data_IF_348016922417
#
_entry.id   IF_348016922417
#
_cell.length_a   1.000
_cell.length_b   1.000
_cell.length_c   1.000
_cell.angle_alpha   90.00
_cell.angle_beta   90.00
_cell.angle_gamma   90.00
#
_symmetry.space_group_name_H-M   'P 1'
#
loop_
_entity.id
_entity.type
_entity.pdbx_description
1 polymer ?
#
# COMPACT_ATOMS: atom_id res chain seq x y z
N UNK A 1 26.79 2.86 -11.55
CA UNK A 1 26.16 2.28 -10.34
C UNK A 1 24.31 2.87 -10.41
N UNK A 2 23.63 1.54 -11.19
CA UNK A 2 22.66 1.71 -11.01
C UNK A 2 21.91 1.64 -9.66
N UNK A 3 21.65 3.17 -9.18
CA UNK A 3 20.81 2.76 -7.89
C UNK A 3 19.53 2.30 -7.77
N UNK A 4 19.71 1.00 -7.95
CA UNK A 4 18.03 0.32 -8.46
C UNK A 4 16.90 0.80 -7.00
N UNK A 5 15.98 1.61 -8.00
CA UNK A 5 14.80 2.08 -7.37
C UNK A 5 13.90 1.03 -7.30
N UNK A 6 14.35 -0.04 -5.87
CA UNK A 6 13.72 -0.59 -5.56
C UNK A 6 12.24 -1.16 -5.89
N UNK A 7 11.84 -2.16 -6.88
CA UNK A 7 10.50 -1.79 -7.28
C UNK A 7 9.24 -2.96 -6.76
N UNK A 8 8.90 -1.34 -5.91
CA UNK A 8 7.63 -1.62 -4.91
C UNK A 8 6.46 -2.54 -5.44
N UNK A 9 6.26 -3.94 -4.49
CA UNK A 9 5.30 -4.54 -4.46
C UNK A 9 3.86 -4.42 -4.49
N UNK A 10 2.68 -4.69 -5.22
CA UNK A 10 1.71 -4.68 -4.31
C UNK A 10 1.51 -5.23 -3.36
N UNK A 11 1.32 -6.24 -3.31
CA UNK A 11 1.38 -6.84 -1.34
C UNK A 11 2.16 -6.06 -0.60
N UNK A 12 3.70 -5.70 -0.93
CA UNK A 12 3.89 -4.79 0.27
C UNK A 12 3.36 -3.20 0.47
N UNK A 13 2.30 -2.90 -0.83
CA UNK A 13 1.63 -1.85 0.00
C UNK A 13 0.51 -2.25 0.46
N UNK A 14 -0.13 -3.37 0.31
CA UNK A 14 -1.49 -3.50 0.85
C UNK A 14 -0.83 -4.21 2.42
N UNK A 15 -0.17 -4.97 2.91
CA UNK A 15 0.53 -5.19 3.76
C UNK A 15 1.17 -4.01 5.07
N UNK A 16 1.98 -3.21 4.26
CA UNK A 16 2.00 -1.90 5.12
C UNK A 16 0.70 -1.07 5.31
N UNK A 17 -0.18 -0.75 4.63
CA UNK A 17 -1.60 0.05 4.83
C UNK A 17 -2.33 -0.87 5.76
N UNK A 18 -2.40 -2.09 5.84
CA UNK A 18 -2.28 -2.83 7.03
C UNK A 18 -1.95 -2.43 7.97
N UNK A 19 -0.73 -2.46 8.36
CA UNK A 19 0.35 -1.84 9.42
C UNK A 19 -0.15 -0.65 9.61
N UNK A 20 -0.09 0.12 8.93
CA UNK A 20 -0.69 2.10 8.98
C UNK A 20 -1.89 1.68 9.73
N UNK A 21 -2.85 0.98 9.33
CA UNK A 21 -4.24 1.20 9.94
C UNK A 21 -4.63 0.88 10.98
N UNK A 22 -3.88 0.26 11.54
CA UNK A 22 -3.35 -0.84 12.83
C UNK A 22 -3.09 0.07 13.94
N UNK A 23 -1.87 0.98 13.51
CA UNK A 23 -1.28 1.69 14.53
C UNK A 23 -2.04 3.05 14.26
N UNK A 24 -3.24 3.23 13.23
CA UNK A 24 -3.77 4.20 13.73
C UNK A 24 -5.19 4.14 14.30
N UNK A 25 -5.14 2.70 14.71
CA UNK A 25 -6.17 2.51 15.73
C UNK A 25 -7.47 1.55 14.77
N UNK A 26 -7.47 2.33 13.60
CA UNK A 26 -8.81 2.00 12.77
C UNK A 26 -8.95 0.26 12.47
N UNK A 27 -10.09 0.04 12.69
CA UNK A 27 -11.35 -1.38 12.53
C UNK A 27 -11.06 -1.77 11.14
N UNK A 28 -10.56 -0.98 9.79
CA UNK A 28 -10.64 -1.31 8.54
C UNK A 28 -9.31 0.02 7.97
N UNK A 29 -8.95 -0.24 6.70
CA UNK A 29 -7.71 -0.18 5.71
C UNK A 29 -9.12 0.67 4.93
N UNK A 30 -8.27 1.93 4.89
CA UNK A 30 -9.27 3.18 4.52
C UNK A 30 -8.10 3.55 3.07
N UNK A 31 -8.48 4.58 2.41
CA UNK A 31 -7.55 5.02 1.07
C UNK A 31 -6.22 5.63 1.59
N UNK A 32 -6.37 6.36 2.71
CA UNK A 32 -6.07 7.37 3.36
C UNK A 32 -4.31 6.34 3.57
N UNK A 33 -4.14 5.44 4.74
CA UNK A 33 -3.87 4.19 4.49
C UNK A 33 -3.14 3.87 3.79
N UNK A 34 -3.70 3.59 2.25
CA UNK A 34 -2.98 2.93 1.30
C UNK A 34 -2.16 4.27 0.68
N UNK A 35 -1.91 5.77 0.97
CA UNK A 35 -1.16 6.99 0.46
C UNK A 35 -0.01 6.68 1.54
N UNK A 36 -0.56 6.52 2.58
CA UNK A 36 0.64 6.68 3.87
C UNK A 36 1.68 5.26 3.57
N UNK A 37 1.32 4.42 3.03
CA UNK A 37 1.85 2.58 2.72
C UNK A 37 3.26 3.19 1.96
N UNK A 38 2.41 4.31 0.67
CA UNK A 38 3.56 4.12 -0.45
C UNK A 38 4.41 5.23 -0.14
N UNK A 39 4.22 6.34 0.76
CA UNK A 39 5.07 6.98 1.58
C UNK A 39 6.33 6.18 1.89
N UNK A 40 5.81 5.49 3.05
CA UNK A 40 6.68 3.99 3.87
C UNK A 40 7.79 4.10 3.00
N UNK A 41 7.13 2.86 1.40
CA UNK A 41 7.76 2.12 0.81
C UNK A 41 8.85 2.96 -0.29
N UNK A 42 8.71 4.04 -0.85
CA UNK A 42 9.12 5.43 -1.17
C UNK A 42 10.21 6.10 -0.50
N UNK A 43 10.31 5.96 0.71
CA UNK A 43 10.98 6.55 2.10
C UNK A 43 10.47 8.04 2.13
N UNK A 44 9.46 8.83 1.45
CA UNK A 44 9.03 10.05 1.61
C UNK A 44 8.41 10.33 3.12
N UNK A 45 8.20 9.27 3.98
CA UNK A 45 7.71 8.84 5.32
C UNK A 45 8.74 7.75 6.23
N UNK A 46 9.02 8.07 7.00
CA UNK A 46 9.95 7.45 8.17
C UNK A 46 8.78 6.45 8.61
N UNK A 47 9.24 5.51 9.17
CA UNK A 47 8.20 3.95 9.91
C UNK A 47 8.51 4.82 11.08
N UNK A 48 8.97 5.21 11.73
CA UNK A 48 8.98 5.93 12.89
C UNK A 48 8.13 6.99 13.57
N UNK A 49 7.22 7.53 12.56
CA UNK A 49 6.38 8.81 12.03
C UNK A 49 4.91 7.64 12.35
N UNK A 50 4.69 6.95 11.99
CA UNK A 50 3.82 5.83 11.80
C UNK A 50 3.00 5.49 13.45
N UNK A 51 4.27 5.65 14.21
CA UNK A 51 3.88 4.76 15.77
C UNK A 51 3.69 3.63 15.98
N UNK A 52 4.13 2.45 14.97
CA UNK A 52 4.79 1.45 15.05
C UNK A 52 5.97 0.44 14.74
N UNK A 53 6.81 -0.01 15.30
CA UNK A 53 7.65 -0.50 14.62
C UNK A 53 6.99 -1.59 13.91
N UNK A 54 6.82 -1.14 12.38
CA UNK A 54 6.19 -2.03 11.19
C UNK A 54 8.02 -3.06 11.04
N UNK A 55 7.71 -4.30 11.49
CA UNK A 55 8.69 -5.45 11.05
C UNK A 55 8.19 -5.54 9.57
N UNK A 56 9.55 -5.74 8.88
CA UNK A 56 9.53 -5.80 7.65
C UNK A 56 9.51 -7.23 7.06
N UNK A 57 9.16 -8.12 7.84
CA UNK A 57 8.84 -9.76 7.55
C UNK A 57 8.35 -9.96 7.74
N UNK A 58 6.75 -9.86 7.46
CA UNK A 58 5.59 -10.36 7.44
C UNK A 58 5.00 -10.95 6.25
N UNK A 59 5.10 -12.27 5.82
CA UNK A 59 4.20 -12.56 4.48
C UNK A 59 2.81 -12.85 5.13
N UNK A 60 1.90 -11.99 6.47
CA UNK A 60 0.87 -12.43 6.36
C UNK A 60 -0.05 -12.20 5.65
N UNK A 61 -1.26 -12.34 5.28
CA UNK A 61 -2.66 -11.67 4.70
C UNK A 61 -2.81 -10.39 5.58
N UNK A 62 -3.44 -9.44 4.70
CA UNK A 62 -4.00 -8.37 5.59
C UNK A 62 -5.42 -9.08 6.75
N UNK A 63 -5.01 -8.66 7.69
CA UNK A 63 -6.14 -9.02 8.83
C UNK A 63 -7.22 -8.72 9.25
N UNK A 64 -6.75 -7.01 8.73
CA UNK A 64 -7.68 -6.64 8.68
C UNK A 64 -8.80 -6.22 7.24
N UNK A 65 -10.13 -5.88 7.56
CA UNK A 65 -11.12 -5.27 6.61
C UNK A 65 -10.70 -4.06 5.65
N UNK A 66 -11.04 -4.24 4.63
CA UNK A 66 -10.87 -3.37 4.14
C UNK A 66 -12.01 -2.76 3.55
N UNK A 67 -12.11 -0.94 3.21
CA UNK A 67 -13.41 -0.01 3.36
C UNK A 67 -13.41 -0.88 1.60
N UNK A 68 -14.96 -0.69 1.29
CA UNK A 68 -15.30 -1.22 -0.19
C UNK A 68 -14.43 -0.51 -1.26
N UNK A 69 -14.74 0.77 -1.13
CA UNK A 69 -14.23 1.67 -2.09
C UNK A 69 -12.47 0.66 -2.49
N UNK A 70 -12.08 0.44 -1.47
CA UNK A 70 -10.68 -0.19 -1.09
C UNK A 70 -10.12 -1.30 -1.71
N UNK A 71 -11.63 -2.23 -1.53
CA UNK A 71 -11.61 -3.44 -1.81
C UNK A 71 -11.49 -3.49 -3.45
N UNK A 72 -12.91 -2.77 -4.17
CA UNK A 72 -12.82 -2.46 -5.41
C UNK A 72 -11.66 -2.43 -6.15
N UNK A 73 -10.71 -0.97 -5.49
CA UNK A 73 -9.51 -0.55 -6.27
C UNK A 73 -8.47 -1.91 -6.18
N UNK A 74 -8.33 -2.47 -4.96
CA UNK A 74 -7.34 -3.46 -4.99
C UNK A 74 -7.48 -4.92 -6.30
N UNK A 75 -8.94 -5.29 -5.92
CA UNK A 75 -9.42 -6.05 -6.90
C UNK A 75 -9.33 -5.68 -8.15
N UNK A 76 -9.35 -4.72 -8.57
CA UNK A 76 -9.24 -4.34 -10.27
C UNK A 76 -7.56 -3.84 -10.34
N UNK A 77 -6.76 -3.69 -9.63
CA UNK A 77 -5.40 -3.83 -9.75
C UNK A 77 -4.84 -4.89 -10.00
N UNK A 78 -5.45 -5.96 -8.61
CA UNK A 78 -4.78 -7.37 -9.21
C UNK A 78 -4.96 -8.20 -10.20
N UNK A 79 -6.23 -7.58 -10.57
CA UNK A 79 -6.86 -8.20 -11.94
C UNK A 79 -5.71 -7.45 -13.38
N UNK A 80 -5.16 -6.15 -13.10
CA UNK A 80 -4.08 -5.83 -14.34
C UNK A 80 -2.75 -5.91 -13.94
N UNK A 81 -2.68 -6.39 -12.87
CA UNK A 81 -1.13 -7.33 -12.59
C UNK A 81 -1.22 -8.94 -12.89
N UNK A 82 -2.48 -9.29 -13.40
CA UNK A 82 -2.32 -10.45 -14.20
C UNK A 82 -2.84 -11.91 -12.69
N UNK A 83 -3.18 -11.17 -11.92
CA UNK A 83 -3.72 -12.39 -10.21
C UNK A 83 -2.14 -12.53 -9.55
N UNK A 84 -1.38 -11.79 -9.94
CA UNK A 84 0.21 -12.34 -9.38
C UNK A 84 -0.05 -10.77 -8.36
N UNK A 85 -0.02 -11.45 -7.00
CA UNK A 85 -0.03 -10.40 -6.13
C UNK A 85 1.47 -9.91 -5.52
N UNK A 86 2.34 -10.84 -6.15
CA UNK A 86 3.98 -10.40 -5.83
C UNK A 86 4.56 -9.48 -7.10
N UNK A 87 3.88 -9.17 -7.94
CA UNK A 87 4.16 -8.05 -9.21
C UNK A 87 4.40 -6.91 -8.87
N UNK A 88 5.57 -6.58 -9.07
CA UNK A 88 6.15 -5.40 -9.16
C UNK A 88 5.37 -4.21 -9.71
N UNK A 89 5.11 -2.81 -9.30
CA UNK A 89 4.85 -1.84 -9.86
C UNK A 89 6.13 -1.19 -10.30
N UNK A 90 6.10 -0.53 -11.45
CA UNK A 90 7.24 0.25 -12.14
C UNK A 90 6.66 1.49 -11.77
N UNK A 91 7.40 2.89 -12.24
CA UNK A 91 7.03 3.80 -11.87
C UNK A 91 5.95 4.52 -12.14
N UNK A 92 5.25 4.27 -13.44
CA UNK A 92 4.45 4.71 -13.81
C UNK A 92 3.10 3.67 -13.18
N UNK A 93 3.44 2.61 -13.22
CA UNK A 93 2.08 2.12 -12.70
C UNK A 93 1.65 2.28 -11.13
N UNK A 94 3.12 2.93 -10.18
CA UNK A 94 2.92 2.98 -8.45
C UNK A 94 1.90 4.70 -8.90
N UNK A 95 2.96 5.78 -9.91
CA UNK A 95 2.36 6.93 -9.81
C UNK A 95 0.56 6.87 -10.25
N UNK A 96 0.09 5.65 -11.26
CA UNK A 96 -1.11 5.83 -11.72
C UNK A 96 -1.66 4.98 -10.12
N UNK A 97 -1.82 4.30 -9.65
CA UNK A 97 -1.79 3.70 -8.55
C UNK A 97 -2.18 5.12 -7.53
N UNK A 98 -1.08 5.91 -7.37
CA UNK A 98 -1.53 6.85 -5.76
C UNK A 98 -2.01 7.96 -6.97
N UNK A 99 -2.27 8.25 -7.86
CA UNK A 99 -3.23 9.25 -8.60
C UNK A 99 -5.15 8.35 -8.14
N UNK A 100 -4.81 7.17 -8.38
CA UNK A 100 -6.39 6.44 -7.93
C UNK A 100 -6.55 6.70 -6.88
N UNK A 101 -5.52 6.19 -5.77
CA UNK A 101 -5.75 6.57 -3.97
C UNK A 101 -5.93 7.96 -3.52
N UNK A 102 -5.66 8.77 -4.20
CA UNK A 102 -5.91 10.36 -3.76
C UNK A 102 -7.14 10.82 -4.51
N UNK A 103 -7.94 9.75 -5.60
CA UNK A 103 -9.03 10.17 -5.90
C UNK A 103 -9.92 9.56 -4.70
N UNK A 104 -9.62 8.64 -4.46
CA UNK A 104 -10.70 8.18 -3.30
C UNK A 104 -10.35 9.14 -2.29
N UNK A 105 -9.54 9.59 -1.57
CA UNK A 105 -9.47 10.31 -0.08
C UNK A 105 -10.29 11.67 -0.86
N UNK A 106 -10.41 12.29 -1.77
CA UNK A 106 -10.67 13.30 -2.03
C UNK A 106 -12.34 13.39 -2.49
N UNK A 107 -13.03 12.25 -2.74
CA UNK A 107 -14.40 11.77 -2.59
C UNK A 107 -15.33 11.52 -1.44
#
# INVERSE_FOLDING_TARGET
MSDGEEAVRFLDILTTASSVARARGADAVAAAHLLEAIDVLTGASKPDDIGASVSPLGHRRPELSAEPAVRELTQRWFARLGGTPEASLDADALTELRTEIETLVRS
#
